data_IF_996682210067
#
_entry.id   IF_996682210067
#
_cell.length_a   1.000
_cell.length_b   1.000
_cell.length_c   1.000
_cell.angle_alpha   90.00
_cell.angle_beta   90.00
_cell.angle_gamma   90.00
#
_symmetry.space_group_name_H-M   'P 1'
#
loop_
_entity.id
_entity.type
_entity.pdbx_description
1 polymer ?
#
# COMPACT_ATOMS: atom_id res chain seq x y z
N UNK A 1 -13.15 1.97 11.66
CA UNK A 1 -12.00 3.45 11.77
C UNK A 1 -11.90 2.82 10.54
N UNK A 2 -11.21 3.81 9.95
CA UNK A 2 -10.86 3.84 8.74
C UNK A 2 -9.18 3.63 8.72
N UNK A 3 -8.51 2.61 7.74
CA UNK A 3 -6.69 3.34 7.61
C UNK A 3 -6.73 4.00 6.88
N UNK A 4 -5.65 5.21 7.40
CA UNK A 4 -4.81 6.52 7.13
C UNK A 4 -4.03 6.02 6.45
N UNK A 5 -3.64 7.73 5.83
CA UNK A 5 -1.82 7.08 5.55
C UNK A 5 -1.24 7.12 6.56
N UNK A 6 -1.52 7.77 7.88
CA UNK A 6 -0.72 7.08 8.66
C UNK A 6 -0.18 5.58 8.73
N UNK A 7 -1.23 5.21 9.09
CA UNK A 7 -0.73 3.53 9.06
C UNK A 7 -0.12 2.98 7.78
N UNK A 8 -0.37 2.99 6.69
CA UNK A 8 0.94 2.95 5.51
C UNK A 8 2.23 3.53 5.91
N UNK A 9 1.88 4.49 6.44
CA UNK A 9 3.65 5.23 7.03
C UNK A 9 4.01 4.23 7.82
N UNK A 10 3.47 3.64 8.92
CA UNK A 10 3.78 2.91 10.02
C UNK A 10 4.54 1.75 8.85
N UNK A 11 3.40 0.95 8.03
CA UNK A 11 4.01 -0.26 7.60
C UNK A 11 4.87 -0.12 6.64
N UNK A 12 5.16 1.11 5.75
CA UNK A 12 6.14 1.54 5.14
C UNK A 12 7.87 1.69 6.14
N UNK A 13 7.43 2.11 7.50
CA UNK A 13 9.05 1.66 7.77
C UNK A 13 8.88 0.28 7.92
N UNK A 14 8.09 -0.45 8.74
CA UNK A 14 8.40 -1.73 8.98
C UNK A 14 8.79 -2.62 8.20
N UNK A 15 8.17 -2.08 6.63
CA UNK A 15 9.02 -2.60 5.58
C UNK A 15 10.78 -2.51 5.18
N UNK A 16 10.76 -1.07 5.49
CA UNK A 16 12.57 -0.20 5.25
C UNK A 16 11.94 -0.07 3.76
N UNK A 17 10.85 0.54 2.91
CA UNK A 17 10.81 0.86 2.11
C UNK A 17 10.59 2.65 2.08
N UNK A 18 10.25 3.14 1.18
CA UNK A 18 9.60 4.43 0.65
C UNK A 18 8.86 4.44 -0.25
N UNK A 19 7.84 5.32 -0.18
CA UNK A 19 6.54 5.68 -0.75
C UNK A 19 6.24 7.27 -1.08
N UNK A 20 5.65 7.33 -2.47
CA UNK A 20 5.85 8.23 -2.93
C UNK A 20 4.28 8.66 -1.91
N UNK A 21 3.86 9.81 -1.66
CA UNK A 21 2.15 10.23 -1.72
C UNK A 21 1.15 9.58 -2.39
N UNK A 22 1.87 9.81 -3.80
CA UNK A 22 0.90 9.10 -4.92
C UNK A 22 0.75 7.83 -4.95
N UNK A 23 1.86 7.03 -4.55
CA UNK A 23 1.64 5.69 -4.01
C UNK A 23 0.99 5.40 -2.84
N UNK A 24 0.87 6.36 -2.09
CA UNK A 24 0.01 6.10 -0.61
C UNK A 24 -1.56 5.62 -1.00
N UNK A 25 -2.03 6.99 -1.90
CA UNK A 25 -2.78 7.46 -1.86
C UNK A 25 -3.42 6.33 -3.07
N UNK A 26 -2.52 5.68 -3.66
CA UNK A 26 -3.39 4.34 -4.39
C UNK A 26 -3.43 3.70 -4.00
N UNK A 27 -2.85 3.14 -2.57
CA UNK A 27 -2.78 1.86 -2.10
C UNK A 27 -4.34 1.68 -1.13
N UNK A 28 -3.86 3.43 -0.33
CA UNK A 28 -5.68 3.90 0.56
C UNK A 28 -6.49 3.89 -0.44
N UNK A 29 -6.87 3.99 -1.63
CA UNK A 29 -7.80 3.99 -2.16
C UNK A 29 -8.45 2.39 -2.70
N UNK A 30 -7.17 1.60 -3.30
CA UNK A 30 -7.39 0.09 -3.39
C UNK A 30 -8.17 -0.67 -2.28
N UNK A 31 -7.76 -0.08 -1.18
CA UNK A 31 -7.75 -1.27 0.15
C UNK A 31 -9.54 -0.48 0.39
N UNK A 32 -9.81 0.71 0.49
CA UNK A 32 -10.79 0.98 0.65
C UNK A 32 -11.94 0.90 -0.13
N UNK A 33 -11.42 0.33 -1.83
CA UNK A 33 -12.49 -0.39 -2.74
C UNK A 33 -12.53 -1.84 -1.91
N UNK A 34 -12.00 -2.45 -1.19
CA UNK A 34 -12.07 -4.14 -0.80
C UNK A 34 -12.50 -3.88 0.17
N UNK A 35 -12.14 -3.32 1.49
CA UNK A 35 -12.46 -3.09 2.65
C UNK A 35 -13.03 -1.67 3.05
N UNK A 36 -14.25 -1.33 3.69
CA UNK A 36 -14.19 0.14 4.00
C UNK A 36 -13.89 0.68 5.46
N UNK A 37 -13.58 -0.42 5.83
CA UNK A 37 -12.82 -0.28 7.57
C UNK A 37 -11.53 -1.26 7.92
N UNK A 38 -11.01 -0.95 9.08
CA UNK A 38 -9.84 -1.04 9.57
C UNK A 38 -10.18 -2.70 10.33
N UNK A 39 -10.05 -3.75 9.37
CA UNK A 39 -10.67 -5.09 9.82
C UNK A 39 -9.50 -5.79 10.24
N UNK A 40 -9.73 -6.88 10.27
CA UNK A 40 -8.55 -8.13 10.98
C UNK A 40 -7.99 -8.22 9.97
N UNK A 41 -6.37 -7.89 9.65
CA UNK A 41 -5.42 -8.35 8.77
C UNK A 41 -5.58 -7.39 7.90
N UNK A 42 -5.79 -6.23 8.29
CA UNK A 42 -5.86 -5.04 7.13
C UNK A 42 -4.02 -4.98 7.33
N UNK A 43 -3.38 -4.76 7.91
CA UNK A 43 -2.13 -4.90 7.75
C UNK A 43 -1.09 -5.57 6.69
N UNK A 44 -1.08 -7.30 6.76
CA UNK A 44 -1.33 -7.58 5.63
C UNK A 44 -1.95 -7.42 4.32
N UNK A 45 -3.22 -7.05 4.20
CA UNK A 45 -3.61 -6.31 3.25
C UNK A 45 -2.77 -5.28 2.36
N UNK A 46 -2.78 -4.42 3.24
CA UNK A 46 -1.84 -3.39 3.03
C UNK A 46 -0.60 -3.76 2.14
N UNK A 47 0.38 -4.61 3.14
CA UNK A 47 1.57 -4.98 2.66
C UNK A 47 1.39 -5.85 0.88
N UNK A 48 0.48 -6.72 1.33
CA UNK A 48 0.12 -6.92 -0.23
C UNK A 48 -0.10 -5.69 -1.54
N UNK A 49 -0.60 -4.87 -1.16
CA UNK A 49 -1.14 -3.83 -1.99
C UNK A 49 0.10 -3.05 -2.42
N UNK A 50 1.32 -3.32 -1.29
CA UNK A 50 2.55 -2.35 -1.59
C UNK A 50 3.61 -3.22 -2.72
N UNK A 51 3.43 -4.61 -2.34
CA UNK A 51 4.29 -5.71 -3.14
C UNK A 51 4.19 -5.37 -4.33
N UNK A 52 2.62 -5.14 -4.47
CA UNK A 52 1.98 -5.22 -6.01
C UNK A 52 2.27 -3.85 -7.02
N UNK A 53 2.07 -3.21 -6.29
CA UNK A 53 2.69 -1.24 -6.68
C UNK A 53 3.93 -1.33 -6.70
N UNK A 54 4.81 -1.88 -6.49
CA UNK A 54 6.52 -2.09 -6.45
C UNK A 54 6.83 -2.87 -7.65
N UNK A 55 5.94 -4.07 -7.27
CA UNK A 55 6.60 -5.27 -8.69
C UNK A 55 6.13 -4.76 -10.16
N UNK A 56 4.69 -4.10 -10.01
CA UNK A 56 4.25 -3.31 -11.49
C UNK A 56 5.46 -2.78 -11.69
N UNK A 57 5.85 -1.46 -10.91
CA UNK A 57 6.59 -0.64 -11.44
C UNK A 57 7.76 -1.03 -11.89
N UNK A 58 8.68 -2.00 -11.00
CA UNK A 58 9.79 -2.96 -11.37
C UNK A 58 9.72 -2.87 -12.83
N UNK A 59 8.57 -4.37 -12.92
CA UNK A 59 8.33 -4.17 -14.38
C UNK A 59 8.50 -3.64 -15.61
N UNK A 60 7.53 -2.54 -15.31
CA UNK A 60 7.81 -1.18 -16.02
C UNK A 60 8.82 -1.06 -16.47
N UNK A 61 10.30 -0.62 -15.68
CA UNK A 61 11.36 -0.42 -15.65
C UNK A 61 11.79 -0.83 -16.42
N UNK A 62 11.64 -2.61 -16.47
CA UNK A 62 12.64 -3.60 -17.45
C UNK A 62 12.39 -3.72 -18.17
N UNK A 63 10.79 -3.77 -18.56
CA UNK A 63 10.32 -3.52 -20.63
C UNK A 63 11.11 -2.33 -21.33
N UNK A 64 11.75 -1.18 -20.83
CA UNK A 64 11.96 -0.08 -21.65
C UNK A 64 13.65 -0.30 -22.18
#
# INVERSE_FOLDING_TARGET
MNVSINDIKEIETELSITLTDLQMDKILNEYNTIITDKAEGWDELIKNLIIKQTTIQILIEKNK
#
